data_IF_963192615071
#
_entry.id   IF_963192615071
#
_cell.length_a   1.000
_cell.length_b   1.000
_cell.length_c   1.000
_cell.angle_alpha   90.00
_cell.angle_beta   90.00
_cell.angle_gamma   90.00
#
_symmetry.space_group_name_H-M   'P 1'
#
loop_
_entity.id
_entity.type
_entity.pdbx_description
1 polymer ?
#
# COMPACT_ATOMS: atom_id res chain seq x y z
N UNK A 1 35.25 23.43 13.26
CA UNK A 1 34.11 23.61 12.52
C UNK A 1 33.61 22.60 11.69
N UNK A 2 32.04 21.75 12.37
CA UNK A 2 32.08 20.94 11.79
C UNK A 2 30.93 20.77 10.74
N UNK A 3 30.85 22.17 9.84
CA UNK A 3 29.53 22.12 8.61
C UNK A 3 30.31 21.70 7.71
N UNK A 4 29.45 20.45 6.89
CA UNK A 4 29.46 19.79 6.01
C UNK A 4 29.63 18.06 6.09
N UNK A 5 29.60 17.63 7.45
CA UNK A 5 29.27 16.06 7.58
C UNK A 5 27.95 16.26 7.29
N UNK A 6 27.87 14.92 6.70
CA UNK A 6 26.40 14.22 6.95
C UNK A 6 26.20 13.88 8.15
N UNK A 7 25.06 14.15 8.13
CA UNK A 7 24.08 14.36 9.61
C UNK A 7 23.40 12.57 9.29
N UNK A 8 23.80 11.74 10.05
CA UNK A 8 23.03 10.63 10.23
C UNK A 8 22.03 10.28 10.87
N UNK A 9 21.26 10.49 10.10
CA UNK A 9 19.36 10.58 10.74
C UNK A 9 18.80 9.24 10.91
N UNK A 10 18.64 8.92 12.28
CA UNK A 10 18.69 7.87 13.02
C UNK A 10 17.04 7.76 13.61
N UNK A 11 15.66 7.03 12.85
CA UNK A 11 14.36 6.88 12.77
C UNK A 11 14.45 5.79 13.99
N UNK A 12 13.54 6.56 15.21
CA UNK A 12 13.33 5.29 16.54
C UNK A 12 11.80 5.36 16.81
N UNK A 13 11.20 4.32 16.47
CA UNK A 13 9.94 3.76 16.43
C UNK A 13 9.73 3.86 18.27
N UNK A 14 8.51 4.87 18.28
CA UNK A 14 8.42 4.72 19.85
C UNK A 14 6.84 3.81 20.21
N UNK A 15 6.07 3.51 19.73
CA UNK A 15 4.64 2.79 19.29
C UNK A 15 4.64 1.68 18.71
N UNK A 16 3.73 0.62 18.92
CA UNK A 16 3.37 0.00 18.09
C UNK A 16 2.36 -0.14 17.14
N UNK A 17 2.47 0.45 15.90
CA UNK A 17 1.78 0.44 14.57
C UNK A 17 0.59 -0.73 14.07
N UNK A 18 -0.57 -1.01 13.97
CA UNK A 18 -1.01 -2.12 13.53
C UNK A 18 -1.29 -1.85 11.59
N UNK A 19 -0.59 -0.76 11.22
CA UNK A 19 -0.86 -0.35 9.70
C UNK A 19 0.61 0.45 9.42
N UNK A 20 1.33 0.14 8.32
CA UNK A 20 2.42 0.80 7.75
C UNK A 20 1.85 1.43 6.34
N UNK A 21 2.51 2.13 6.39
CA UNK A 21 2.55 3.13 4.84
C UNK A 21 3.86 3.14 4.41
N UNK A 22 4.90 2.78 3.45
CA UNK A 22 5.81 3.20 2.91
C UNK A 22 5.83 3.33 1.46
N UNK A 23 6.07 4.75 1.36
CA UNK A 23 6.31 5.39 -0.06
C UNK A 23 7.22 5.48 -0.64
N UNK A 24 7.74 5.15 -1.65
CA UNK A 24 8.72 4.96 -2.55
C UNK A 24 8.13 6.35 -3.70
N UNK A 25 9.36 7.09 -3.58
CA UNK A 25 9.82 8.56 -4.76
C UNK A 25 10.44 8.12 -5.62
N UNK A 26 10.17 8.18 -7.16
CA UNK A 26 10.56 8.22 -8.03
C UNK A 26 11.52 9.31 -8.44
N UNK A 27 12.68 9.44 -9.16
CA UNK A 27 13.20 10.16 -9.71
C UNK A 27 12.72 10.78 -11.37
N UNK A 28 11.87 10.26 -11.54
CA UNK A 28 11.18 10.07 -13.66
C UNK A 28 9.85 8.85 -13.33
N UNK A 29 9.07 9.26 -14.16
CA UNK A 29 7.82 8.68 -14.49
C UNK A 29 8.04 7.41 -14.93
N UNK A 30 9.72 6.97 -15.63
CA UNK A 30 9.82 5.46 -16.14
C UNK A 30 11.16 5.03 -15.24
N UNK A 31 11.74 4.55 -14.59
CA UNK A 31 12.55 4.20 -13.56
C UNK A 31 12.98 3.10 -14.38
N UNK A 32 14.46 2.98 -14.43
CA UNK A 32 15.19 1.78 -15.21
C UNK A 32 15.06 0.69 -13.47
N UNK A 33 15.16 1.71 -12.11
CA UNK A 33 15.36 0.93 -10.85
C UNK A 33 14.11 -0.21 -10.09
N UNK A 34 12.68 0.41 -11.34
CA UNK A 34 11.46 -0.06 -10.75
C UNK A 34 11.20 -1.76 -10.76
N UNK A 35 12.18 -2.38 -12.01
CA UNK A 35 12.40 -3.45 -12.14
C UNK A 35 12.81 -4.66 -10.67
N UNK A 36 14.13 -3.97 -10.34
CA UNK A 36 15.37 -4.58 -9.40
C UNK A 36 14.48 -4.02 -7.85
N UNK A 37 13.91 -3.01 -7.71
CA UNK A 37 13.03 -2.43 -6.75
C UNK A 37 11.84 -4.14 -6.30
N UNK A 38 10.88 -3.83 -7.43
CA UNK A 38 9.72 -4.95 -7.20
C UNK A 38 10.34 -6.12 -6.74
N UNK A 39 11.46 -6.41 -7.26
CA UNK A 39 11.84 -8.13 -7.15
C UNK A 39 12.62 -8.35 -5.44
N UNK A 40 13.09 -6.96 -4.78
CA UNK A 40 13.25 -6.47 -3.86
C UNK A 40 11.92 -6.61 -2.71
N UNK A 41 10.74 -6.68 -3.23
CA UNK A 41 9.69 -6.37 -2.34
C UNK A 41 9.51 -7.66 -1.36
N UNK A 42 9.38 -7.78 -0.14
CA UNK A 42 9.01 -8.29 0.71
C UNK A 42 7.52 -8.37 0.77
N UNK A 43 6.57 -9.38 1.24
CA UNK A 43 5.62 -9.50 1.94
C UNK A 43 5.57 -9.08 3.36
N UNK A 44 6.31 -9.54 4.03
CA UNK A 44 6.42 -9.75 5.57
C UNK A 44 7.56 -8.72 5.87
N UNK A 45 7.13 -7.85 6.90
CA UNK A 45 8.00 -6.84 7.28
C UNK A 45 7.88 -6.44 8.49
N UNK A 46 9.39 -6.56 9.21
CA UNK A 46 9.87 -6.43 10.60
C UNK A 46 10.17 -4.77 10.80
N UNK A 47 9.40 -4.70 11.68
CA UNK A 47 9.28 -3.16 12.22
C UNK A 47 10.88 -2.39 12.46
N UNK A 48 12.08 -3.70 13.12
CA UNK A 48 13.53 -3.55 13.25
C UNK A 48 13.89 -3.60 12.03
N UNK A 49 13.42 -3.99 10.85
CA UNK A 49 14.46 -3.53 9.54
C UNK A 49 14.07 -2.72 9.02
N UNK A 50 13.24 -1.50 9.36
CA UNK A 50 12.63 -0.47 8.76
C UNK A 50 13.36 1.18 9.57
N UNK A 51 13.39 0.45 11.16
CA UNK A 51 13.59 1.70 12.15
C UNK A 51 14.96 1.50 12.69
N UNK A 52 15.95 2.51 12.79
CA UNK A 52 16.92 2.04 13.67
C UNK A 52 16.98 1.23 15.13
N UNK A 53 15.77 2.15 15.64
CA UNK A 53 16.02 1.35 16.85
C UNK A 53 14.10 1.18 17.06
N UNK A 54 13.55 0.29 17.90
CA UNK A 54 12.15 0.51 17.88
C UNK A 54 11.98 -0.06 19.68
N UNK A 55 11.24 0.62 20.02
CA UNK A 55 11.32 0.64 21.67
C UNK A 55 9.93 -0.39 22.57
N UNK A 56 9.34 -0.18 21.60
CA UNK A 56 7.73 -0.84 22.06
C UNK A 56 7.90 -2.45 21.72
N UNK A 57 7.57 -2.90 23.20
CA UNK A 57 8.18 -4.27 23.19
C UNK A 57 7.01 -5.67 22.59
N UNK A 58 5.85 -4.63 21.96
CA UNK A 58 5.03 -5.44 21.07
C UNK A 58 5.29 -5.41 19.88
N UNK A 59 5.56 -3.52 19.50
CA UNK A 59 6.47 -3.65 18.12
C UNK A 59 7.44 -4.57 17.57
N UNK A 60 8.69 -4.69 18.79
CA UNK A 60 9.58 -5.68 18.25
C UNK A 60 9.85 -7.12 17.86
N UNK A 61 7.93 -7.66 18.04
CA UNK A 61 7.92 -9.08 18.30
C UNK A 61 6.91 -8.76 16.84
N UNK A 62 6.37 -7.95 16.17
CA UNK A 62 5.16 -7.60 15.10
C UNK A 62 5.78 -7.93 13.95
N UNK A 63 5.43 -8.87 13.18
CA UNK A 63 5.56 -9.15 12.04
C UNK A 63 4.26 -8.22 11.29
N UNK A 64 4.39 -7.55 9.70
CA UNK A 64 3.04 -6.78 9.38
C UNK A 64 3.66 -7.47 8.13
N UNK A 65 2.68 -7.46 7.02
CA UNK A 65 2.14 -7.94 5.66
C UNK A 65 1.32 -7.12 4.72
N UNK A 66 2.25 -7.44 3.48
CA UNK A 66 1.60 -6.67 2.29
C UNK A 66 0.23 -7.19 2.06
N UNK A 67 -0.79 -5.73 2.30
CA UNK A 67 -1.99 -6.10 1.77
C UNK A 67 -2.32 -5.66 0.73
N UNK A 68 -1.43 -4.00 0.20
CA UNK A 68 -1.62 -3.75 -0.55
C UNK A 68 -0.30 -2.70 -1.74
N UNK A 69 -0.74 -2.83 -2.62
CA UNK A 69 0.59 -1.60 -3.01
C UNK A 69 0.02 -0.60 -4.34
N UNK A 70 -0.03 -0.07 -4.36
CA UNK A 70 -0.14 1.42 -5.28
C UNK A 70 0.82 1.72 -6.58
N UNK A 71 0.56 1.54 -7.46
CA UNK A 71 1.66 2.03 -8.97
C UNK A 71 1.32 2.96 -9.69
N UNK A 72 2.37 3.59 -10.13
CA UNK A 72 2.35 4.40 -11.08
C UNK A 72 2.57 3.92 -12.52
N UNK A 73 2.38 3.82 -13.75
CA UNK A 73 2.93 3.72 -15.05
C UNK A 73 1.99 4.32 -16.14
N UNK A 74 2.86 5.56 -16.59
CA UNK A 74 2.28 6.09 -18.13
C UNK A 74 1.63 7.28 -17.55
N UNK A 75 1.42 8.01 -16.63
CA UNK A 75 0.31 8.82 -15.65
C UNK A 75 -0.99 8.53 -15.23
N UNK A 76 -0.65 6.94 -14.83
CA UNK A 76 -2.49 6.29 -14.61
C UNK A 76 -1.56 5.79 -13.41
N UNK A 77 -2.57 5.51 -12.56
CA UNK A 77 -2.78 5.05 -11.43
C UNK A 77 -3.58 3.27 -10.75
N UNK A 78 -2.41 2.16 -10.61
CA UNK A 78 -3.46 0.98 -10.26
C UNK A 78 -3.24 0.20 -8.92
N UNK A 79 -3.65 -0.35 -8.64
CA UNK A 79 -3.78 -0.91 -7.53
C UNK A 79 -3.36 -2.34 -7.62
N UNK A 80 -3.13 -3.28 -6.35
CA UNK A 80 -3.12 -4.39 -5.96
C UNK A 80 -3.14 -4.67 -4.93
N UNK A 81 -3.95 -5.26 -4.28
CA UNK A 81 -4.57 -5.80 -2.86
C UNK A 81 -4.97 -7.26 -2.98
N UNK A 82 -4.30 -7.86 -1.76
CA UNK A 82 -4.86 -8.93 -1.39
C UNK A 82 -6.21 -9.19 -0.58
N UNK A 83 -7.18 -9.86 -1.33
CA UNK A 83 -8.22 -10.09 -1.14
C UNK A 83 -8.02 -11.71 0.34
N UNK A 84 -8.56 -10.98 1.42
CA UNK A 84 -8.17 -12.37 2.75
C UNK A 84 -9.42 -13.28 2.36
N UNK A 85 -10.68 -12.37 2.00
CA UNK A 85 -11.73 -13.92 1.88
C UNK A 85 -11.10 -15.18 1.24
N UNK A 86 -11.01 -14.26 0.06
CA UNK A 86 -10.65 -15.81 -0.84
C UNK A 86 -9.30 -15.83 -0.85
N UNK A 87 -8.38 -15.00 -0.56
CA UNK A 87 -7.25 -15.35 -0.73
C UNK A 87 -6.36 -15.37 -1.72
N UNK A 88 -6.81 -14.32 -2.49
CA UNK A 88 -5.81 -13.62 -3.81
C UNK A 88 -5.64 -12.64 -3.66
N UNK A 89 -4.43 -12.39 -4.55
CA UNK A 89 -3.94 -10.90 -5.08
C UNK A 89 -5.18 -10.49 -6.20
N UNK A 90 -5.45 -9.19 -5.73
CA UNK A 90 -6.41 -8.59 -6.89
C UNK A 90 -5.96 -7.44 -8.01
N UNK A 91 -5.87 -7.44 -9.09
CA UNK A 91 -5.77 -6.05 -9.77
C UNK A 91 -6.94 -5.11 -9.75
N UNK A 92 -6.76 -4.10 -9.76
CA UNK A 92 -7.37 -2.95 -10.02
C UNK A 92 -7.01 -1.61 -10.73
N UNK A 93 -7.81 -1.46 -11.93
CA UNK A 93 -7.69 -0.33 -12.71
C UNK A 93 -8.74 0.23 -13.35
N UNK A 94 -9.49 1.80 -12.88
CA UNK A 94 -10.46 2.13 -13.15
C UNK A 94 -11.39 0.90 -13.02
N UNK A 95 -12.61 0.71 -14.26
CA UNK A 95 -13.22 0.08 -13.49
C UNK A 95 -13.25 -1.49 -13.59
N UNK A 96 -11.32 -1.52 -14.17
CA UNK A 96 -11.12 -3.09 -14.62
C UNK A 96 -10.75 -3.88 -13.02
N UNK A 97 -11.63 -5.26 -12.64
CA UNK A 97 -10.63 -5.91 -11.38
C UNK A 97 -10.49 -7.18 -11.79
N UNK A 98 -8.84 -7.56 -12.37
CA UNK A 98 -8.64 -8.96 -12.83
C UNK A 98 -8.26 -9.64 -11.35
N UNK A 99 -8.64 -10.90 -11.18
CA UNK A 99 -7.59 -11.76 -10.27
C UNK A 99 -6.65 -11.97 -10.89
N UNK A 100 -5.39 -11.65 -9.68
CA UNK A 100 -3.99 -12.59 -10.28
C UNK A 100 -3.37 -13.67 -9.70
N UNK A 101 -3.95 -14.17 -8.79
CA UNK A 101 -3.70 -15.63 -7.92
C UNK A 101 -3.34 -15.35 -6.58
N UNK A 102 -2.90 -16.61 -6.05
CA UNK A 102 -2.67 -16.54 -3.97
C UNK A 102 -1.12 -16.42 -3.64
N UNK A 103 -0.61 -15.98 -5.28
CA UNK A 103 1.13 -16.11 -4.83
C UNK A 103 1.73 -14.52 -5.32
N UNK A 104 2.55 -14.18 -4.33
CA UNK A 104 3.19 -12.79 -4.81
C UNK A 104 3.98 -12.80 -5.80
N UNK A 105 4.90 -13.71 -6.43
CA UNK A 105 5.38 -13.83 -7.34
C UNK A 105 4.68 -13.40 -8.85
N UNK A 106 3.21 -13.86 -8.53
CA UNK A 106 2.33 -13.54 -9.89
C UNK A 106 1.75 -11.72 -9.88
N UNK A 107 1.65 -11.25 -8.54
CA UNK A 107 1.84 -9.54 -8.71
C UNK A 107 3.07 -8.81 -9.52
N UNK A 108 4.35 -9.62 -8.55
CA UNK A 108 5.57 -9.32 -9.25
C UNK A 108 5.94 -9.17 -10.23
N UNK A 109 5.61 -10.69 -11.43
CA UNK A 109 5.40 -10.99 -12.85
C UNK A 109 4.75 -9.82 -13.61
N UNK A 110 3.09 -9.38 -13.10
CA UNK A 110 2.44 -8.77 -13.84
C UNK A 110 3.54 -7.10 -13.82
N UNK A 111 3.60 -7.04 -12.16
CA UNK A 111 4.31 -5.31 -12.54
C UNK A 111 5.42 -5.61 -13.44
N UNK A 112 6.01 -6.06 -13.12
CA UNK A 112 7.30 -6.23 -14.46
C UNK A 112 6.81 -5.97 -15.85
N UNK A 113 6.04 -7.18 -16.47
CA UNK A 113 5.12 -7.33 -17.68
C UNK A 113 4.23 -5.60 -18.30
N UNK A 114 4.10 -5.21 -17.04
CA UNK A 114 3.48 -3.89 -16.75
C UNK A 114 4.56 -2.62 -16.76
N UNK A 115 5.47 -2.83 -16.62
CA UNK A 115 6.16 -1.91 -16.13
C UNK A 115 5.75 -0.73 -14.77
N UNK A 116 5.46 -1.53 -13.99
CA UNK A 116 4.97 -0.73 -13.12
C UNK A 116 5.63 -0.19 -12.25
N UNK A 117 5.80 0.88 -11.83
CA UNK A 117 6.42 1.37 -10.61
C UNK A 117 6.06 1.61 -9.35
N UNK A 118 6.56 0.89 -8.31
CA UNK A 118 5.62 1.05 -7.28
C UNK A 118 5.35 2.36 -6.50
N UNK A 119 4.63 3.30 -6.10
CA UNK A 119 4.37 4.08 -5.07
C UNK A 119 4.10 4.30 -3.58
N UNK A 120 3.41 2.87 -3.10
CA UNK A 120 3.47 2.76 -2.08
C UNK A 120 2.60 1.63 -1.68
N UNK A 121 3.31 1.52 -0.44
CA UNK A 121 3.67 0.01 0.24
C UNK A 121 2.51 -0.45 1.19
N UNK A 122 1.10 -1.34 1.20
CA UNK A 122 0.22 -0.96 2.59
C UNK A 122 0.62 -2.35 3.64
N UNK A 123 0.99 -2.02 4.54
CA UNK A 123 1.50 -3.69 5.41
C UNK A 123 0.43 -3.35 6.67
N UNK A 124 0.01 -4.47 6.86
CA UNK A 124 -0.90 -4.40 8.14
C UNK A 124 -1.02 -5.38 9.22
N UNK A 125 -1.04 -5.47 10.58
CA UNK A 125 -0.86 -6.64 11.08
C UNK A 125 -2.33 -7.52 10.66
N UNK A 126 -2.06 -8.79 10.44
CA UNK A 126 -3.17 -9.93 10.50
C UNK A 126 -3.91 -9.78 11.76
N UNK A 127 -3.40 -9.88 12.97
CA UNK A 127 -4.47 -9.22 14.44
C UNK A 127 -4.92 -8.29 14.60
N UNK A 128 -4.63 -6.93 13.51
CA UNK A 128 -5.35 -5.55 13.81
C UNK A 128 -6.96 -5.77 13.87
N UNK A 129 -7.01 -4.40 14.67
CA UNK A 129 -8.51 -3.89 15.10
C UNK A 129 -8.73 -3.08 14.34
N UNK A 130 -9.90 -3.15 13.41
CA UNK A 130 -10.92 -2.66 13.02
C UNK A 130 -11.32 -1.17 13.51
N UNK A 131 -10.83 0.36 13.06
CA UNK A 131 -10.93 1.57 13.28
C UNK A 131 -12.17 1.72 14.29
N UNK A 132 -12.62 2.21 15.42
CA UNK A 132 -13.80 1.67 15.67
C UNK A 132 -14.61 3.70 15.13
N UNK A 133 -15.40 3.43 14.86
CA UNK A 133 -16.94 4.50 14.35
C UNK A 133 -17.11 5.57 15.17
N UNK A 134 -17.32 4.55 16.25
CA UNK A 134 -18.06 5.24 17.62
C UNK A 134 -17.10 6.70 18.56
N UNK A 135 -16.17 6.82 18.04
CA UNK A 135 -15.17 8.05 18.52
C UNK A 135 -14.87 9.21 17.58
N UNK A 136 -15.99 8.54 16.40
CA UNK A 136 -15.44 9.87 15.21
C UNK A 136 -16.64 11.20 15.52
N UNK A 137 -15.96 12.63 15.17
CA UNK A 137 -16.56 13.68 15.20
C UNK A 137 -18.23 13.69 15.15
N UNK A 138 -19.33 13.98 15.81
CA UNK A 138 -20.59 13.95 15.23
C UNK A 138 -20.45 14.53 13.66
N UNK A 139 -20.95 13.84 12.82
CA UNK A 139 -21.35 13.76 11.34
C UNK A 139 -20.52 14.32 10.70
N UNK A 140 -19.55 13.71 9.33
CA UNK A 140 -19.81 13.70 8.51
C UNK A 140 -20.58 12.36 7.64
N UNK A 141 -21.44 12.82 7.22
CA UNK A 141 -23.14 11.80 7.16
C UNK A 141 -22.46 11.19 5.89
N UNK A 142 -21.73 9.92 6.10
CA UNK A 142 -20.89 9.02 5.26
C UNK A 142 -22.03 8.05 4.79
N UNK A 143 -23.47 8.41 4.58
CA UNK A 143 -25.01 7.77 4.30
C UNK A 143 -24.94 7.99 2.67
N UNK A 144 -24.41 9.21 2.68
CA UNK A 144 -24.46 10.29 1.23
C UNK A 144 -23.72 8.90 0.01
N UNK A 145 -22.83 8.94 0.65
CA UNK A 145 -21.73 8.28 -0.61
C UNK A 145 -22.46 6.58 -0.91
N UNK A 146 -23.10 5.82 -0.18
CA UNK A 146 -23.50 4.39 -0.61
C UNK A 146 -24.57 4.66 -1.60
N UNK A 147 -25.34 5.81 -1.60
CA UNK A 147 -26.70 6.05 -2.52
C UNK A 147 -26.57 6.70 -3.64
N UNK A 148 -25.14 6.92 -3.92
CA UNK A 148 -25.44 7.94 -5.75
C UNK A 148 -24.69 6.96 -6.29
N UNK A 149 -23.97 5.59 -6.27
CA UNK A 149 -22.93 4.90 -7.32
C UNK A 149 -24.58 4.02 -7.37
N UNK A 150 -24.63 4.51 -8.81
CA UNK A 150 -25.53 3.32 -9.74
C UNK A 150 -27.06 4.40 -9.65
N UNK A 151 -27.70 5.66 -10.01
CA UNK A 151 -28.45 5.52 -11.34
C UNK A 151 -27.78 6.31 -12.26
N UNK A 152 -27.22 6.15 -13.65
CA UNK A 152 -27.37 6.71 -15.11
C UNK A 152 -28.17 6.27 -15.75
N UNK A 153 -29.22 6.47 -15.60
CA UNK A 153 -30.50 6.58 -16.63
C UNK A 153 -29.92 7.63 -17.64
N UNK A 154 -28.97 7.61 -18.63
CA UNK A 154 -29.16 8.32 -19.89
C UNK A 154 -29.91 8.28 -21.38
N UNK A 155 -30.83 7.90 -21.20
CA UNK A 155 -31.32 8.07 -22.68
C UNK A 155 -31.41 9.01 -23.48
N UNK A 156 -29.90 8.78 -24.94
CA UNK A 156 -29.77 9.27 -25.71
C UNK A 156 -29.57 9.03 -26.81
N UNK A 157 -30.81 8.87 -27.54
CA UNK A 157 -31.20 8.32 -29.20
C UNK A 157 -30.26 9.06 -29.58
N UNK A 158 -29.64 9.71 -30.74
CA UNK A 158 -29.21 9.56 -32.26
C UNK A 158 -28.17 8.85 -33.26
#
# INVERSE_FOLDING_TARGET
>A
SNCGEKIRIRRVLMNSPQIITIGLVWDSDHSDLAEDVIHSLGTCLKLGDLFFRVTDDRAKHSELYLVGMICYYGKHYSTFFFQTKIRKWMYFDDAHVKEIGPKWKDVVTKCIKGHYQPLLLLYADPRGTPVSTQDLPPQVDLQQYSRTCYDSEDSGKQ
#
